data_IF_276973609329
#
_entry.id   IF_276973609329
#
_cell.length_a   1.000
_cell.length_b   1.000
_cell.length_c   1.000
_cell.angle_alpha   90.00
_cell.angle_beta   90.00
_cell.angle_gamma   90.00
#
_symmetry.space_group_name_H-M   'P 1'
#
loop_
_entity.id
_entity.type
_entity.pdbx_description
1 polymer ?
#
# COMPACT_ATOMS: atom_id res chain seq x y z
N UNK A 1 -7.53 -6.38 -14.67
CA UNK A 1 -8.41 -6.08 -13.87
C UNK A 1 -7.56 -5.20 -12.24
N UNK A 2 -7.63 -3.71 -12.39
CA UNK A 2 -7.39 -2.73 -11.41
C UNK A 2 -7.65 -3.39 -10.22
N UNK A 3 -6.36 -3.58 -9.36
CA UNK A 3 -7.05 -2.93 -8.20
C UNK A 3 -7.57 -2.32 -7.08
N UNK A 4 -7.93 -2.37 -5.88
CA UNK A 4 -8.58 -1.35 -5.24
C UNK A 4 -7.87 -0.19 -5.05
N UNK A 5 -8.04 0.51 -5.15
CA UNK A 5 -7.89 2.36 -4.98
C UNK A 5 -6.69 2.51 -3.38
N UNK A 6 -5.82 2.64 -4.08
CA UNK A 6 -4.77 3.00 -2.41
C UNK A 6 -3.85 3.53 -2.54
N UNK A 7 -4.63 5.42 -2.68
CA UNK A 7 -3.82 5.83 -2.51
C UNK A 7 -2.55 6.71 -1.62
N UNK A 8 -2.96 6.33 -0.33
CA UNK A 8 -2.20 6.85 0.53
C UNK A 8 -2.50 5.70 1.67
N UNK A 9 -0.76 4.98 2.32
CA UNK A 9 -0.88 3.78 2.89
C UNK A 9 -0.32 4.51 4.23
N UNK A 10 -0.70 4.86 5.42
CA UNK A 10 -0.29 5.29 6.59
C UNK A 10 0.17 4.37 7.18
N UNK A 11 0.95 3.88 8.00
CA UNK A 11 2.25 3.44 8.91
C UNK A 11 1.53 3.88 10.10
N UNK A 12 1.70 3.12 10.97
CA UNK A 12 0.72 3.59 12.53
C UNK A 12 1.98 2.18 13.28
N UNK A 13 2.31 2.77 14.56
CA UNK A 13 2.56 1.53 15.47
C UNK A 13 1.64 0.97 16.68
N UNK A 14 0.93 -0.39 16.20
CA UNK A 14 0.37 -1.06 16.75
C UNK A 14 -0.05 -0.82 17.95
N UNK A 15 0.89 -0.39 18.88
CA UNK A 15 0.65 -0.29 20.43
C UNK A 15 0.32 1.13 20.83
N UNK A 16 0.38 2.34 20.01
CA UNK A 16 -0.09 3.62 19.96
C UNK A 16 -1.19 4.27 19.83
N UNK A 17 -2.41 4.18 20.85
CA UNK A 17 -3.28 4.50 20.97
C UNK A 17 -3.67 5.91 20.45
N UNK A 18 -2.87 6.99 20.44
CA UNK A 18 -2.90 8.31 20.55
C UNK A 18 -3.05 8.02 18.43
N UNK A 19 -1.96 7.81 18.11
CA UNK A 19 -1.52 7.22 16.31
C UNK A 19 -2.60 6.67 15.86
N UNK A 20 -3.38 5.52 16.54
CA UNK A 20 -4.01 4.87 15.94
C UNK A 20 -5.41 6.08 16.16
N UNK A 21 -5.45 6.92 16.97
CA UNK A 21 -6.61 7.67 17.27
C UNK A 21 -7.06 8.48 15.50
N UNK A 22 -5.60 8.86 15.65
CA UNK A 22 -5.58 10.10 14.20
C UNK A 22 -5.85 9.07 12.99
N UNK A 23 -4.77 8.24 12.77
CA UNK A 23 -5.26 6.94 12.01
C UNK A 23 -6.71 7.13 11.50
N UNK A 24 -7.35 7.06 12.49
CA UNK A 24 -9.06 6.16 11.98
C UNK A 24 -9.89 7.95 11.85
N UNK A 25 -9.46 8.78 12.23
CA UNK A 25 -9.81 10.09 11.79
C UNK A 25 -8.81 10.61 10.02
N UNK A 26 -8.15 9.88 10.01
CA UNK A 26 -6.89 10.55 8.48
C UNK A 26 -7.57 10.27 7.10
N UNK A 27 -8.60 9.77 7.23
CA UNK A 27 -9.04 9.64 5.66
C UNK A 27 -7.96 8.44 5.03
N UNK A 28 -7.20 7.66 5.19
CA UNK A 28 -6.25 7.03 4.68
C UNK A 28 -7.32 5.92 3.77
N UNK A 29 -6.51 5.42 2.83
CA UNK A 29 -7.24 4.50 2.02
C UNK A 29 -6.70 3.04 2.55
N UNK A 30 -5.18 3.14 3.39
CA UNK A 30 -4.80 2.20 3.64
C UNK A 30 -4.29 2.07 5.27
N UNK A 31 -4.44 1.77 6.26
CA UNK A 31 -3.90 1.61 7.22
C UNK A 31 -2.99 0.47 7.41
N UNK A 32 -1.35 0.83 7.49
CA UNK A 32 -0.56 -0.39 7.89
C UNK A 32 -0.23 -0.05 9.53
N UNK A 33 -0.76 -1.31 10.06
CA UNK A 33 -0.18 -1.28 11.52
C UNK A 33 0.95 -2.22 11.52
N UNK A 34 1.95 -1.54 12.21
CA UNK A 34 3.45 -1.92 12.56
C UNK A 34 3.61 -2.38 13.62
N UNK A 35 4.40 -3.74 13.17
CA UNK A 35 4.63 -4.71 14.37
C UNK A 35 6.39 -4.61 14.55
N UNK A 36 7.12 -3.31 13.62
CA UNK A 36 8.39 -3.75 13.33
C UNK A 36 9.04 -2.21 14.30
N UNK A 37 9.21 -1.31 12.64
CA UNK A 37 10.54 -0.45 13.03
C UNK A 37 9.84 0.99 14.01
N UNK A 38 8.89 1.35 14.04
CA UNK A 38 8.45 2.31 15.19
C UNK A 38 8.15 1.45 15.99
N UNK A 39 7.64 0.28 16.35
CA UNK A 39 7.86 -0.65 17.92
C UNK A 39 9.14 -0.66 18.26
N UNK A 40 9.11 -0.07 19.68
CA UNK A 40 10.19 -0.96 20.12
C UNK A 40 10.06 -1.89 20.92
N UNK A 41 11.50 -2.52 20.59
CA UNK A 41 11.74 -4.15 21.57
C UNK A 41 10.77 -4.53 22.33
N UNK A 42 10.78 -3.52 23.39
CA UNK A 42 9.38 -3.91 24.84
C UNK A 42 8.69 -3.57 24.52
N UNK A 43 7.86 -3.42 23.76
CA UNK A 43 6.81 -2.77 23.21
C UNK A 43 5.99 -3.61 22.51
N UNK A 44 7.10 -4.64 21.52
CA UNK A 44 6.35 -5.46 20.74
C UNK A 44 5.16 -6.46 21.17
N UNK A 45 5.32 -7.11 22.38
CA UNK A 45 4.29 -7.68 22.93
C UNK A 45 2.54 -7.00 23.42
N UNK A 46 2.63 -6.35 23.70
CA UNK A 46 1.62 -5.09 23.71
C UNK A 46 1.17 -4.77 22.06
N UNK A 47 1.83 -4.58 21.27
CA UNK A 47 1.77 -4.12 19.62
C UNK A 47 0.89 -5.69 19.59
N UNK A 48 1.37 -7.07 19.64
CA UNK A 48 0.86 -7.66 19.69
C UNK A 48 -0.66 -8.12 19.76
N UNK A 49 -0.65 -7.66 21.38
CA UNK A 49 -1.86 -8.23 22.18
C UNK A 49 -2.99 -7.10 21.33
N UNK A 50 -2.53 -5.88 21.24
CA UNK A 50 -3.48 -4.88 20.21
C UNK A 50 -4.16 -5.40 19.11
N UNK A 51 -3.45 -5.65 18.62
CA UNK A 51 -3.28 -5.78 16.95
C UNK A 51 -4.50 -6.00 16.53
N UNK A 52 -5.81 -7.09 17.19
CA UNK A 52 -7.04 -7.68 16.48
C UNK A 52 -7.81 -6.58 16.74
N UNK A 53 -7.63 -5.82 17.99
CA UNK A 53 -8.78 -4.39 17.98
C UNK A 53 -8.67 -3.58 16.92
N UNK A 54 -7.27 -3.16 16.80
CA UNK A 54 -7.04 -2.45 16.00
C UNK A 54 -7.03 -2.71 14.55
N UNK A 55 -7.42 -4.18 14.68
CA UNK A 55 -7.54 -4.56 13.12
C UNK A 55 -9.40 -4.13 13.08
N UNK A 56 -9.60 -4.15 13.99
CA UNK A 56 -11.43 -4.13 13.70
C UNK A 56 -11.75 -2.48 13.83
N UNK A 57 -11.05 -1.41 14.48
CA UNK A 57 -11.19 -0.43 14.36
C UNK A 57 -11.01 0.33 13.23
N UNK A 58 -9.90 0.15 12.99
CA UNK A 58 -9.38 0.47 11.57
C UNK A 58 -10.30 0.44 10.15
N UNK A 59 -10.30 -0.96 10.19
CA UNK A 59 -11.60 -1.62 9.26
C UNK A 59 -12.78 -0.74 9.22
N UNK A 60 -13.25 -0.55 10.33
CA UNK A 60 -14.80 0.60 10.79
C UNK A 60 -14.76 1.81 10.15
N UNK A 61 -13.49 2.49 9.81
CA UNK A 61 -13.19 3.51 8.99
C UNK A 61 -13.28 3.57 7.48
N UNK A 62 -13.51 2.16 7.33
CA UNK A 62 -13.75 2.05 5.97
C UNK A 62 -12.22 2.32 5.08
N UNK A 63 -11.12 1.90 6.01
CA UNK A 63 -9.63 1.65 5.43
C UNK A 63 -9.36 0.03 4.92
N UNK A 64 -8.31 -0.26 3.98
CA UNK A 64 -7.62 -1.35 4.00
C UNK A 64 -7.17 -1.39 5.11
N UNK A 65 -6.79 -2.56 5.70
CA UNK A 65 -5.95 -2.90 6.65
C UNK A 65 -4.93 -3.70 6.99
N UNK A 66 -3.77 -3.79 6.86
CA UNK A 66 -2.57 -4.25 6.85
C UNK A 66 -1.51 -4.38 8.01
N UNK A 67 -1.37 -5.43 8.31
CA UNK A 67 -0.02 -5.57 9.43
C UNK A 67 1.21 -5.53 9.30
N UNK A 68 2.40 -4.41 8.84
CA UNK A 68 3.57 -4.88 8.58
C UNK A 68 4.40 -5.64 9.60
N UNK A 69 4.71 -6.99 9.44
CA UNK A 69 5.50 -7.81 10.09
C UNK A 69 6.98 -7.69 10.48
N UNK A 70 7.56 -8.12 11.36
CA UNK A 70 9.27 -8.44 11.84
C UNK A 70 9.46 -10.10 10.89
N UNK A 71 10.24 -10.16 9.57
CA UNK A 71 10.46 -11.11 9.16
C UNK A 71 11.26 -12.00 10.10
N UNK A 72 11.79 -12.15 11.05
CA UNK A 72 12.82 -12.15 11.72
C UNK A 72 11.47 -12.81 13.15
N UNK A 73 10.46 -12.51 13.43
CA UNK A 73 9.76 -12.95 14.19
C UNK A 73 8.16 -13.44 13.39
N UNK A 74 8.16 -13.41 11.92
CA UNK A 74 7.30 -13.91 11.14
C UNK A 74 6.11 -14.72 11.44
N UNK A 75 6.42 -15.70 11.79
CA UNK A 75 5.83 -16.83 12.39
C UNK A 75 4.97 -15.97 13.81
N UNK A 76 5.19 -15.55 14.96
CA UNK A 76 4.25 -14.84 15.70
C UNK A 76 3.86 -13.68 15.63
N UNK A 77 4.08 -13.26 14.47
CA UNK A 77 3.19 -11.23 14.28
C UNK A 77 2.51 -12.29 13.29
N UNK A 78 2.09 -13.00 12.40
CA UNK A 78 1.41 -13.65 11.54
C UNK A 78 0.13 -14.33 12.27
N UNK A 79 0.45 -14.94 13.85
CA UNK A 79 -0.52 -16.13 14.66
C UNK A 79 -1.18 -14.55 15.35
N UNK A 80 -0.67 -13.38 15.63
CA UNK A 80 -1.33 -12.39 16.21
C UNK A 80 -2.40 -11.84 15.43
N UNK A 81 -1.86 -11.44 14.25
CA UNK A 81 -2.63 -10.44 13.13
C UNK A 81 -3.58 -10.90 11.93
N UNK A 82 -3.47 -12.60 11.94
CA UNK A 82 -4.71 -13.30 10.99
C UNK A 82 -5.97 -13.36 11.53
N UNK A 83 -6.56 -12.15 11.42
CA UNK A 83 -8.17 -11.75 12.30
C UNK A 83 -8.97 -11.39 11.03
N UNK A 84 -10.62 -11.06 11.17
CA UNK A 84 -11.43 -11.15 10.33
C UNK A 84 -11.06 -9.39 10.20
N UNK A 85 -11.50 -9.12 8.95
CA UNK A 85 -10.99 -7.35 8.43
C UNK A 85 -9.81 -7.73 8.18
N UNK A 86 -8.72 -8.39 8.21
CA UNK A 86 -7.47 -7.78 8.05
C UNK A 86 -7.25 -8.30 6.05
N UNK A 87 -6.71 -6.89 5.52
CA UNK A 87 -6.66 -7.50 4.26
C UNK A 87 -5.20 -7.75 3.35
N UNK A 88 -3.85 -7.75 4.03
CA UNK A 88 -3.09 -7.92 4.00
C UNK A 88 -1.91 -7.91 5.19
N UNK A 89 -0.64 -7.91 4.31
CA UNK A 89 0.20 -8.01 5.16
C UNK A 89 1.37 -7.53 4.43
N UNK A 90 2.34 -6.82 5.18
CA UNK A 90 3.42 -5.94 4.73
C UNK A 90 4.16 -6.79 5.18
N UNK A 91 5.63 -7.09 3.99
CA UNK A 91 6.80 -8.58 4.98
C UNK A 91 8.31 -7.14 3.67
N UNK A 92 8.68 -6.79 5.09
CA UNK A 92 10.07 -5.99 4.83
C UNK A 92 11.02 -6.90 4.78
N UNK A 93 12.15 -6.27 4.18
CA UNK A 93 13.62 -6.84 4.16
C UNK A 93 13.86 -8.19 3.79
N UNK A 94 12.74 -8.74 2.95
CA UNK A 94 12.97 -10.06 2.07
C UNK A 94 14.00 -10.32 1.28
N UNK A 95 14.62 -10.88 1.49
CA UNK A 95 16.37 -11.47 0.61
C UNK A 95 15.58 -12.46 -0.34
N UNK A 96 14.92 -13.69 0.00
CA UNK A 96 14.94 -14.59 -0.91
C UNK A 96 13.74 -15.38 -0.84
N UNK A 97 12.54 -16.36 -1.81
CA UNK A 97 11.95 -16.51 -2.25
C UNK A 97 11.40 -17.54 -1.15
N UNK A 98 12.24 -18.16 -0.57
CA UNK A 98 11.78 -19.31 0.69
C UNK A 98 10.94 -18.16 1.64
N UNK A 99 11.69 -17.07 1.96
CA UNK A 99 10.65 -16.13 3.08
C UNK A 99 9.62 -16.01 2.35
N UNK A 100 9.49 -15.88 1.45
CA UNK A 100 8.02 -15.30 0.93
C UNK A 100 7.16 -16.53 0.94
N UNK A 101 7.52 -17.76 0.25
CA UNK A 101 6.90 -19.16 0.34
C UNK A 101 6.13 -19.53 1.38
N UNK A 102 7.48 -18.86 2.58
CA UNK A 102 6.64 -19.50 4.44
C UNK A 102 5.74 -18.79 5.15
N UNK A 103 5.59 -17.59 4.51
CA UNK A 103 4.51 -16.64 4.71
C UNK A 103 3.39 -16.92 3.98
N UNK A 104 3.08 -17.16 2.92
CA UNK A 104 1.98 -17.94 2.31
C UNK A 104 1.85 -19.00 2.87
N UNK A 105 2.48 -20.22 2.89
CA UNK A 105 2.35 -21.33 3.86
C UNK A 105 1.85 -20.90 5.44
N UNK A 106 2.14 -20.16 5.95
CA UNK A 106 1.75 -19.67 7.03
C UNK A 106 0.16 -18.91 7.21
N UNK A 107 0.36 -18.14 5.87
CA UNK A 107 -0.98 -17.25 5.84
C UNK A 107 -2.34 -18.59 5.56
N UNK A 108 -2.01 -19.47 4.75
CA UNK A 108 -2.75 -20.34 4.30
C UNK A 108 -3.59 -20.95 5.05
N UNK A 109 -2.75 -21.50 6.11
CA UNK A 109 -2.95 -22.56 7.74
C UNK A 109 -3.76 -21.81 7.96
N UNK A 110 -3.44 -20.20 8.79
CA UNK A 110 -4.23 -19.29 9.26
C UNK A 110 -5.58 -19.02 9.19
N UNK A 111 -5.77 -18.79 7.24
CA UNK A 111 -7.11 -18.39 7.46
C UNK A 111 -7.84 -19.72 7.36
N UNK A 112 -7.50 -21.10 6.83
CA UNK A 112 -7.87 -22.14 7.16
C UNK A 112 -9.00 -22.52 8.66
N UNK A 113 -7.72 -22.58 9.19
CA UNK A 113 -7.82 -22.72 11.16
C UNK A 113 -8.63 -21.48 11.51
N UNK A 114 -8.86 -20.20 11.17
CA UNK A 114 -9.73 -19.25 11.38
C UNK A 114 -11.11 -18.71 11.20
N UNK A 115 -11.16 -19.55 9.78
CA UNK A 115 -12.37 -19.00 8.81
C UNK A 115 -11.88 -17.09 8.14
N UNK A 116 -10.67 -17.00 8.00
CA UNK A 116 -10.30 -15.47 7.49
C UNK A 116 -10.33 -15.71 6.39
N UNK A 117 -10.97 -14.41 5.86
CA UNK A 117 -11.20 -14.19 3.92
C UNK A 117 -10.76 -12.87 4.01
N UNK A 118 -10.07 -12.46 2.75
CA UNK A 118 -9.64 -10.92 2.53
C UNK A 118 -11.03 -10.24 2.58
N UNK A 119 -11.66 -9.04 3.35
CA UNK A 119 -12.44 -8.60 2.93
C UNK A 119 -12.56 -7.96 1.96
N UNK A 120 -14.00 -7.13 1.47
CA UNK A 120 -14.52 -6.97 -0.22
C UNK A 120 -13.79 -5.27 0.19
N UNK A 121 -13.29 -5.04 -1.26
CA UNK A 121 -12.69 -3.44 -1.29
C UNK A 121 -14.02 -2.27 -0.83
N UNK A 122 -13.58 -1.63 -0.07
CA UNK A 122 -14.89 -0.34 0.47
C UNK A 122 -15.46 0.07 -0.75
N UNK A 123 -16.61 -0.28 -0.82
CA UNK A 123 -17.58 0.69 -2.17
C UNK A 123 -17.53 -0.77 -2.96
N UNK A 124 -17.20 -1.75 -2.90
CA UNK A 124 -17.94 -2.97 -3.65
C UNK A 124 -19.00 -3.09 -3.59
N UNK A 125 -20.09 -3.22 -4.36
CA UNK A 125 -21.29 -3.52 -3.95
C UNK A 125 -22.00 -5.26 -3.91
N UNK A 126 -20.84 -5.83 -4.94
CA UNK A 126 -20.69 -7.32 -5.17
C UNK A 126 -21.31 -8.08 -3.78
N UNK A 127 -22.05 -9.28 -3.74
CA UNK A 127 -22.59 -9.49 -2.95
C UNK A 127 -21.98 -10.80 -1.88
N UNK A 128 -21.68 -11.10 -0.61
CA UNK A 128 -20.60 -11.68 0.04
C UNK A 128 -20.76 -13.24 -0.63
N UNK A 129 -21.31 -13.75 -1.45
CA UNK A 129 -21.07 -14.97 -1.81
C UNK A 129 -21.65 -15.40 -3.35
N UNK A 130 -20.19 -13.98 -3.85
CA UNK A 130 -19.45 -14.61 -5.14
C UNK A 130 -18.26 -15.38 -5.14
N UNK A 131 -18.26 -16.89 -5.34
CA UNK A 131 -17.72 -17.67 -5.07
C UNK A 131 -16.34 -17.60 -6.09
N UNK A 132 -15.70 -16.29 -6.14
CA UNK A 132 -14.51 -16.10 -6.91
C UNK A 132 -12.98 -16.41 -5.97
N UNK A 133 -13.14 -17.68 -6.19
CA UNK A 133 -11.64 -18.15 -6.05
C UNK A 133 -10.66 -17.48 -5.20
N UNK A 134 -9.91 -17.53 -5.52
CA UNK A 134 -8.24 -17.02 -4.69
C UNK A 134 -8.19 -15.66 -4.55
N UNK A 135 -9.09 -14.71 -5.07
CA UNK A 135 -9.63 -13.24 -5.06
C UNK A 135 -9.78 -12.72 -3.80
N UNK A 136 -10.03 -14.15 -2.49
CA UNK A 136 -10.66 -14.30 -1.14
C UNK A 136 -8.99 -14.04 -0.21
N UNK A 137 -7.94 -14.38 -0.57
CA UNK A 137 -6.55 -15.20 0.13
C UNK A 137 -5.94 -13.32 0.69
N UNK A 138 -5.66 -13.32 1.96
CA UNK A 138 -5.05 -12.16 2.24
C UNK A 138 -3.89 -11.79 1.29
N UNK A 139 -3.64 -10.45 1.06
CA UNK A 139 -2.44 -10.28 -0.11
C UNK A 139 -1.12 -10.11 0.96
N UNK A 140 -0.22 -10.08 0.08
CA UNK A 140 1.41 -9.97 0.26
C UNK A 140 1.47 -8.46 -0.43
N UNK A 141 2.08 -7.84 0.57
CA UNK A 141 2.90 -6.56 0.04
C UNK A 141 4.14 -6.32 0.19
N UNK A 142 5.01 -6.37 -0.54
CA UNK A 142 6.86 -6.99 -0.30
C UNK A 142 7.37 -5.05 -0.29
N UNK A 143 8.11 -5.07 0.88
CA UNK A 143 8.82 -3.70 0.73
C UNK A 143 10.26 -4.18 0.18
N UNK A 144 10.53 -3.69 -0.36
CA UNK A 144 12.45 -4.00 -1.57
C UNK A 144 13.46 -2.61 -0.93
N UNK A 145 13.24 -3.33 0.54
CA UNK A 145 14.58 -2.48 1.30
C UNK A 145 15.91 -2.72 1.34
N UNK A 146 16.64 -3.79 0.54
CA UNK A 146 17.52 -4.60 0.57
C UNK A 146 18.13 -4.67 -0.81
N UNK A 147 19.66 -4.15 -1.06
CA UNK A 147 20.20 -4.46 -2.76
C UNK A 147 19.83 -5.82 -2.84
N UNK A 148 19.71 -6.86 -1.93
CA UNK A 148 19.43 -8.03 -2.30
C UNK A 148 18.11 -8.37 -3.04
N UNK A 149 16.93 -8.24 -1.96
CA UNK A 149 15.84 -8.30 -2.26
C UNK A 149 15.38 -7.21 -3.66
N UNK A 150 16.16 -6.14 -3.98
CA UNK A 150 15.96 -5.42 -5.25
C UNK A 150 16.31 -6.16 -6.33
N UNK A 151 17.83 -6.90 -6.24
CA UNK A 151 17.99 -7.76 -7.29
C UNK A 151 17.48 -8.45 -7.62
N UNK A 152 16.70 -9.55 -6.74
CA UNK A 152 15.79 -10.80 -7.19
C UNK A 152 14.41 -10.44 -6.84
N UNK A 153 13.56 -8.84 -7.02
CA UNK A 153 12.42 -9.04 -6.62
C UNK A 153 11.40 -9.58 -8.03
N UNK A 154 11.87 -9.96 -8.91
CA UNK A 154 11.18 -10.81 -10.17
C UNK A 154 10.81 -12.13 -9.28
N UNK A 155 11.72 -12.86 -8.91
CA UNK A 155 11.92 -14.03 -8.46
C UNK A 155 10.65 -13.94 -6.52
N UNK A 156 11.23 -13.01 -6.23
CA UNK A 156 10.48 -12.73 -4.95
C UNK A 156 8.88 -12.71 -5.14
N UNK A 157 8.79 -11.53 -6.40
CA UNK A 157 6.88 -11.41 -6.60
C UNK A 157 6.41 -12.79 -6.92
N UNK A 158 7.24 -13.52 -7.72
CA UNK A 158 6.48 -14.63 -8.15
C UNK A 158 6.88 -15.94 -7.26
N UNK A 159 7.62 -15.66 -6.17
CA UNK A 159 7.34 -16.65 -5.04
C UNK A 159 5.72 -16.91 -4.88
N UNK A 160 5.10 -16.11 -4.50
CA UNK A 160 3.48 -16.59 -4.15
C UNK A 160 2.63 -15.49 -5.09
N UNK A 161 1.43 -15.91 -5.14
CA UNK A 161 0.25 -15.32 -5.95
C UNK A 161 -0.81 -14.48 -4.89
N UNK A 162 -0.20 -14.39 -3.49
CA UNK A 162 -0.50 -13.22 -2.88
C UNK A 162 -0.11 -12.08 -2.74
N UNK A 163 1.45 -11.94 -3.20
CA UNK A 163 1.92 -10.40 -3.85
C UNK A 163 1.12 -9.89 -5.13
N UNK A 164 0.33 -8.64 -4.55
CA UNK A 164 0.01 -7.63 -5.38
C UNK A 164 0.42 -6.42 -4.98
N UNK A 165 1.40 -6.23 -4.62
CA UNK A 165 1.90 -4.44 -4.27
C UNK A 165 3.39 -4.95 -3.77
N UNK A 166 3.91 -3.98 -4.35
CA UNK A 166 5.71 -3.52 -4.33
C UNK A 166 6.09 -2.12 -3.88
N UNK A 167 7.05 -2.14 -2.93
CA UNK A 167 7.28 -0.64 -2.28
C UNK A 167 8.87 -0.55 -2.66
N UNK A 168 9.45 0.45 -1.97
CA UNK A 168 11.12 1.16 -2.06
C UNK A 168 10.91 1.31 -0.29
N UNK A 169 11.94 0.04 0.81
CA UNK A 169 11.91 1.00 1.85
C UNK A 169 13.38 1.63 2.09
N UNK A 170 13.40 2.92 1.47
CA UNK A 170 14.12 3.92 0.93
C UNK A 170 15.36 4.58 2.05
N UNK A 171 14.48 4.31 3.11
CA UNK A 171 15.96 4.77 4.55
C UNK A 171 17.03 2.92 4.69
N UNK A 172 16.16 2.25 4.69
CA UNK A 172 16.97 1.16 4.91
C UNK A 172 17.47 0.90 3.82
N UNK A 173 17.49 0.97 2.27
CA UNK A 173 17.70 -0.14 1.29
C UNK A 173 19.03 1.55 1.17
N UNK A 174 19.21 2.90 1.11
CA UNK A 174 20.00 3.76 1.05
C UNK A 174 21.47 3.35 2.21
N UNK A 175 20.83 2.44 3.53
CA UNK A 175 21.92 2.12 4.21
C UNK A 175 22.34 1.03 3.53
N UNK A 176 21.79 -0.19 3.32
CA UNK A 176 22.18 -1.63 3.28
C UNK A 176 23.12 -0.97 1.33
N UNK A 177 22.62 -0.25 0.45
CA UNK A 177 23.73 0.10 -0.46
C UNK A 177 24.93 0.77 0.13
N UNK A 178 25.30 1.08 1.30
CA UNK A 178 26.11 1.92 1.82
C UNK A 178 26.04 3.92 1.11
N UNK A 179 24.99 4.03 0.98
CA UNK A 179 25.04 5.37 0.47
C UNK A 179 25.49 6.46 1.49
N UNK A 180 25.59 7.10 1.20
CA UNK A 180 25.47 8.76 2.21
C UNK A 180 24.41 9.24 2.10
N UNK A 181 23.61 9.39 3.24
CA UNK A 181 22.73 9.63 4.29
C UNK A 181 21.80 11.08 3.26
N UNK A 182 23.00 11.98 3.26
CA UNK A 182 22.46 13.23 2.51
C UNK A 182 22.75 12.78 1.28
N UNK A 183 23.07 12.25 0.13
CA UNK A 183 23.46 11.84 -0.88
C UNK A 183 22.38 11.92 -2.01
N UNK A 184 22.29 12.70 -2.99
CA UNK A 184 21.44 13.14 -4.02
C UNK A 184 20.78 11.67 -4.39
N UNK A 185 19.33 11.73 -4.74
CA UNK A 185 18.75 10.73 -5.13
C UNK A 185 18.59 10.31 -6.39
N UNK A 186 19.39 10.65 -7.13
CA UNK A 186 19.96 9.87 -8.63
C UNK A 186 19.81 8.47 -8.36
N UNK A 187 20.40 7.68 -7.62
CA UNK A 187 20.70 6.37 -7.17
C UNK A 187 19.32 5.34 -6.57
N UNK A 188 18.10 6.19 -6.31
CA UNK A 188 16.99 5.67 -5.77
C UNK A 188 16.07 6.10 -7.27
N UNK A 189 16.29 6.96 -8.07
CA UNK A 189 15.77 7.03 -9.08
C UNK A 189 15.47 6.11 -10.28
N UNK A 190 17.01 5.22 -10.30
CA UNK A 190 16.84 4.24 -11.45
C UNK A 190 15.99 2.96 -10.33
N UNK A 191 16.14 2.66 -9.03
CA UNK A 191 15.21 1.79 -8.58
C UNK A 191 14.08 1.36 -8.28
N UNK A 192 13.57 3.13 -8.35
CA UNK A 192 12.06 3.60 -8.45
C UNK A 192 11.56 3.71 -9.81
N UNK A 193 12.01 4.01 -10.55
CA UNK A 193 11.31 3.10 -12.19
C UNK A 193 11.78 1.68 -12.41
N UNK A 194 12.94 1.02 -12.39
CA UNK A 194 12.85 -0.24 -12.25
C UNK A 194 11.96 -1.35 -11.12
N UNK A 195 11.16 -0.19 -10.19
CA UNK A 195 10.37 -1.07 -9.68
C UNK A 195 9.01 -0.86 -9.88
N UNK A 196 9.19 0.40 -11.13
CA UNK A 196 7.81 0.39 -11.14
C UNK A 196 7.65 -0.47 -13.11
N UNK A 197 8.95 -1.19 -13.58
CA UNK A 197 8.79 -1.56 -14.82
C UNK A 197 8.32 -2.89 -14.48
N UNK A 198 9.07 -3.28 -13.00
CA UNK A 198 8.33 -4.77 -12.68
C UNK A 198 7.42 -5.50 -12.58
N UNK A 199 6.79 -3.93 -11.23
CA UNK A 199 5.59 -4.24 -11.24
C UNK A 199 4.29 -4.03 -12.29
N UNK A 200 5.00 -3.39 -13.20
CA UNK A 200 3.65 -3.55 -14.07
C UNK A 200 3.82 -4.59 -15.04
N UNK A 201 5.14 -5.25 -15.60
CA UNK A 201 5.51 -6.65 -16.27
C UNK A 201 5.06 -7.76 -15.51
N UNK A 202 4.49 -7.90 -13.94
CA UNK A 202 4.36 -8.99 -13.18
C UNK A 202 2.99 -8.67 -12.80
N UNK A 203 2.08 -7.57 -13.08
CA UNK A 203 0.51 -7.00 -12.71
C UNK A 203 0.65 -6.81 -11.29
N UNK A 204 1.42 -6.38 -10.71
CA UNK A 204 1.62 -5.95 -9.26
C UNK A 204 1.45 -4.63 -8.92
N UNK A 205 1.23 -4.17 -7.84
CA UNK A 205 0.96 -2.90 -7.57
C UNK A 205 2.25 -2.18 -7.24
N UNK A 206 2.54 -1.10 -7.86
CA UNK A 206 3.75 0.02 -7.77
C UNK A 206 3.45 0.94 -6.38
N UNK A 207 3.81 0.77 -5.27
CA UNK A 207 3.30 1.88 -3.99
C UNK A 207 4.71 2.18 -3.80
N UNK A 208 3.92 3.92 -3.97
CA UNK A 208 5.54 5.06 -3.89
C UNK A 208 5.31 5.75 -4.34
N UNK A 209 5.63 7.20 -3.56
CA UNK A 209 6.11 8.51 -3.93
C UNK A 209 7.02 9.19 -4.45
N UNK A 210 7.38 9.72 -5.70
CA UNK A 210 8.31 10.75 -5.84
C UNK A 210 9.10 11.72 -4.84
N UNK A 211 9.82 11.67 -3.94
CA UNK A 211 10.63 12.27 -2.69
C UNK A 211 11.72 12.44 -3.53
N UNK A 212 11.89 14.24 -3.36
CA UNK A 212 13.25 14.38 -4.06
C UNK A 212 14.42 14.54 -2.89
N UNK A 213 14.35 13.80 -1.65
CA UNK A 213 15.47 13.60 -0.44
C UNK A 213 14.97 12.47 0.32
N UNK A 214 15.60 11.91 0.71
CA UNK A 214 15.18 10.48 1.14
C UNK A 214 14.69 10.69 2.94
N UNK A 215 15.25 11.49 3.46
CA UNK A 215 14.48 12.04 4.90
C UNK A 215 13.33 13.05 4.68
N UNK A 216 13.13 13.49 3.48
CA UNK A 216 11.56 14.57 3.56
C UNK A 216 10.62 13.68 3.72
N UNK A 217 10.70 12.25 3.18
CA UNK A 217 9.51 11.55 3.57
C UNK A 217 8.83 11.29 4.34
N UNK A 218 9.32 11.63 5.55
CA UNK A 218 8.82 11.58 7.03
C UNK A 218 8.76 12.97 7.54
N UNK A 219 8.90 13.68 7.39
CA UNK A 219 8.98 15.04 7.92
C UNK A 219 8.19 16.08 6.86
N UNK A 220 7.90 15.54 5.44
CA UNK A 220 7.14 16.99 4.70
C UNK A 220 6.19 16.76 4.82
N UNK A 221 5.67 18.68 4.39
CA UNK A 221 4.74 18.88 4.58
C UNK A 221 3.37 19.09 3.84
N UNK A 222 2.31 19.63 3.54
CA UNK A 222 1.41 19.34 2.35
C UNK A 222 2.21 19.45 0.67
N UNK A 223 2.51 20.50 0.46
CA UNK A 223 2.79 20.99 -0.50
C UNK A 223 3.89 19.90 -1.26
N UNK A 224 5.18 19.41 -0.20
CA UNK A 224 5.84 18.47 -0.74
C UNK A 224 5.05 17.09 -1.01
N UNK A 225 4.64 17.00 0.19
CA UNK A 225 3.90 15.86 0.06
C UNK A 225 2.91 15.64 -1.14
N UNK A 226 2.00 16.79 -1.68
CA UNK A 226 1.24 16.99 -2.98
C UNK A 226 2.59 16.28 -3.95
N UNK A 227 3.47 17.39 -4.20
CA UNK A 227 4.05 17.45 -5.09
C UNK A 227 4.66 15.88 -5.80
N UNK A 228 5.08 15.27 -4.25
CA UNK A 228 5.81 14.13 -4.67
C UNK A 228 4.68 13.26 -4.79
N UNK A 229 3.38 13.01 -4.40
CA UNK A 229 2.26 12.44 -4.76
C UNK A 229 1.79 12.39 -6.33
N UNK A 230 1.86 13.95 -7.03
CA UNK A 230 1.78 13.79 -8.48
C UNK A 230 2.84 13.32 -8.98
N UNK A 231 4.05 13.74 -8.60
CA UNK A 231 5.47 13.03 -9.62
C UNK A 231 5.48 11.75 -9.63
N UNK A 232 4.67 11.19 -8.27
CA UNK A 232 5.14 9.65 -8.62
C UNK A 232 3.99 9.06 -9.58
N UNK A 233 2.66 9.51 -9.42
CA UNK A 233 1.65 9.25 -10.37
C UNK A 233 1.82 9.41 -11.54
N UNK A 234 2.83 10.60 -11.94
CA UNK A 234 3.21 10.58 -13.29
C UNK A 234 4.04 9.32 -13.84
N UNK A 235 5.07 9.01 -13.09
CA UNK A 235 6.14 8.15 -12.88
C UNK A 235 5.34 6.74 -13.39
N UNK A 236 4.25 6.51 -12.53
CA UNK A 236 3.74 5.45 -12.38
C UNK A 236 3.04 4.40 -11.39
N UNK A 237 3.56 4.95 -10.30
CA UNK A 237 2.79 5.08 -9.03
C UNK A 237 1.48 5.45 -8.63
N UNK A 238 0.89 3.91 -7.91
CA UNK A 238 -0.44 4.54 -7.60
C UNK A 238 -0.80 4.58 -6.21
N UNK A 239 -0.16 4.69 -4.98
CA UNK A 239 -0.27 5.09 -3.92
C UNK A 239 0.92 5.82 -3.07
N UNK A 240 1.35 5.68 -1.78
CA UNK A 240 2.61 6.19 -1.07
C UNK A 240 2.16 5.93 -0.35
N UNK A 241 3.33 5.22 0.39
CA UNK A 241 4.04 5.13 2.26
C UNK A 241 3.95 6.87 2.66
N UNK A 242 2.91 6.84 4.03
CA UNK A 242 3.50 7.44 4.96
C UNK A 242 3.28 8.01 6.43
N UNK A 243 3.90 8.29 7.17
CA UNK A 243 4.17 8.22 8.64
C UNK A 243 3.16 8.71 9.54
N UNK A 244 2.63 9.95 9.05
CA UNK A 244 1.63 10.87 9.44
C UNK A 244 0.60 10.73 9.28
N UNK A 245 -0.42 11.09 9.65
CA UNK A 245 -1.95 11.63 9.30
C UNK A 245 -2.22 12.86 8.13
N UNK A 246 -1.17 13.55 8.31
CA UNK A 246 -1.39 15.00 8.20
C UNK A 246 -1.16 13.98 6.55
N UNK A 247 -0.36 13.64 5.98
CA UNK A 247 0.24 13.52 4.87
C UNK A 247 -0.68 12.42 3.75
N UNK A 248 -1.65 12.27 4.43
CA UNK A 248 -2.89 11.35 3.90
C UNK A 248 -3.27 12.26 3.30
N UNK A 249 -4.08 13.56 3.16
CA UNK A 249 -4.69 14.42 2.78
C UNK A 249 -4.48 14.58 1.02
N UNK A 250 -2.66 14.83 1.16
CA UNK A 250 -2.11 15.75 0.37
C UNK A 250 -1.44 14.41 -0.76
N UNK A 251 -1.31 13.03 -0.03
CA UNK A 251 -1.57 11.94 -1.10
C UNK A 251 -2.78 11.52 -1.50
N UNK A 252 -3.67 11.54 -1.28
CA UNK A 252 -5.09 11.59 -1.63
C UNK A 252 -5.55 11.78 -2.68
N UNK A 253 -4.93 13.50 -2.73
CA UNK A 253 -5.13 14.52 -3.46
C UNK A 253 -4.58 14.24 -4.87
N UNK A 254 -3.23 14.00 -4.58
CA UNK A 254 -1.74 13.77 -5.93
C UNK A 254 -2.44 12.71 -6.54
N UNK A 255 -2.49 11.46 -6.20
CA UNK A 255 -3.08 10.49 -6.59
C UNK A 255 -4.18 10.58 -7.64
N UNK A 256 -4.59 11.69 -7.11
CA UNK A 256 -6.43 11.91 -7.75
C UNK A 256 -5.76 12.74 -9.38
N UNK A 257 -6.28 12.46 -10.56
CA UNK A 257 -6.13 13.20 -11.59
C UNK A 257 -7.53 14.32 -11.74
N UNK A 258 -6.57 15.54 -11.56
CA UNK A 258 -7.02 17.35 -11.62
C UNK A 258 -8.56 16.85 -12.96
N UNK A 259 -9.51 17.48 -12.55
CA UNK A 259 -10.59 18.10 -13.54
C UNK A 259 -10.14 18.60 -14.91
N UNK A 260 -8.82 19.42 -14.67
CA UNK A 260 -7.89 19.81 -15.61
C UNK A 260 -7.31 18.43 -16.69
N UNK A 261 -6.59 17.75 -16.31
CA UNK A 261 -5.97 16.32 -16.39
C UNK A 261 -7.22 15.32 -17.08
N UNK A 262 -8.62 15.55 -16.48
CA UNK A 262 -9.53 14.67 -17.11
C UNK A 262 -10.06 14.99 -18.16
N UNK A 263 -10.80 15.91 -18.16
CA UNK A 263 -10.72 16.97 -19.02
C UNK A 263 -9.78 17.10 -20.70
N UNK A 264 -8.80 17.07 -20.33
CA UNK A 264 -7.43 16.62 -21.49
C UNK A 264 -7.33 15.80 -21.84
N UNK A 265 -7.83 14.38 -20.99
CA UNK A 265 -7.78 13.20 -21.29
C UNK A 265 -9.13 13.13 -21.97
N UNK A 266 -10.02 13.39 -21.97
CA UNK A 266 -11.27 13.00 -22.69
C UNK A 266 -11.15 13.82 -23.70
N UNK A 267 -10.21 14.57 -24.30
CA UNK A 267 -10.67 15.42 -25.37
C UNK A 267 -9.20 14.74 -26.46
N UNK A 268 -7.85 13.86 -25.93
CA UNK A 268 -7.20 13.06 -26.18
C UNK A 268 -8.16 12.05 -26.56
N UNK A 269 -8.55 11.04 -26.20
CA UNK A 269 -9.54 9.90 -26.40
C UNK A 269 -10.41 10.45 -27.30
N UNK A 270 -11.20 11.37 -27.84
CA UNK A 270 -12.04 11.66 -28.69
C UNK A 270 -12.02 11.73 -30.15
N UNK A 271 -9.99 12.32 -30.14
CA UNK A 271 -9.45 13.00 -31.36
C UNK A 271 -8.41 11.71 -31.45
N UNK A 272 -8.22 10.93 -30.66
CA UNK A 272 -7.39 9.73 -31.48
C UNK A 272 -7.52 8.67 -31.58
N UNK A 273 -7.20 8.04 -32.54
CA UNK A 273 -7.57 6.80 -33.00
C UNK A 273 -7.19 5.42 -31.79
N UNK A 274 -8.84 4.39 -31.39
CA UNK A 274 -8.52 3.62 -31.07
C UNK A 274 -6.98 2.52 -30.20
N UNK A 275 -6.39 2.44 -31.09
CA UNK A 275 -5.72 1.76 -31.09
C UNK A 275 -4.17 2.65 -30.97
N UNK A 276 -4.51 4.04 -30.99
CA UNK A 276 -3.03 4.87 -30.10
C UNK A 276 -2.65 4.81 -29.07
N UNK A 277 -1.53 4.31 -28.59
CA UNK A 277 -1.14 5.05 -27.35
C UNK A 277 -1.66 5.95 -26.74
N UNK A 278 -1.50 7.21 -27.03
CA UNK A 278 -2.63 8.00 -26.41
C UNK A 278 -3.62 7.91 -26.19
N UNK A 279 -4.61 7.33 -26.53
CA UNK A 279 -5.84 7.14 -26.34
C UNK A 279 -5.60 6.04 -25.33
N UNK A 280 -5.17 4.93 -25.46
CA UNK A 280 -4.80 4.08 -24.37
C UNK A 280 -4.56 4.67 -22.95
N UNK A 281 -3.70 5.54 -23.25
CA UNK A 281 -3.47 6.48 -21.72
C UNK A 281 -4.41 7.57 -21.18
N UNK A 282 -5.07 7.95 -22.16
CA UNK A 282 -6.39 8.80 -21.74
C UNK A 282 -7.30 8.22 -20.98
N UNK A 283 -7.78 7.20 -21.62
CA UNK A 283 -8.95 5.93 -21.07
C UNK A 283 -8.10 5.24 -19.94
N UNK A 284 -7.03 5.30 -19.52
CA UNK A 284 -6.74 5.25 -18.45
C UNK A 284 -6.55 5.88 -17.15
N UNK A 285 -5.80 7.12 -17.82
CA UNK A 285 -6.46 7.81 -16.68
C UNK A 285 -7.79 8.38 -16.56
N UNK A 286 -8.59 8.59 -17.19
CA UNK A 286 -10.40 8.74 -16.89
C UNK A 286 -10.56 7.89 -15.97
N UNK A 287 -10.54 6.22 -16.23
CA UNK A 287 -11.01 5.22 -15.91
C UNK A 287 -10.61 5.39 -14.40
N UNK A 288 -9.11 5.55 -13.53
CA UNK A 288 -8.36 5.98 -12.78
C UNK A 288 -9.12 7.05 -11.52
N UNK A 289 -9.49 7.96 -12.81
CA UNK A 289 -10.16 9.16 -12.12
C UNK A 289 -11.53 8.69 -11.48
N UNK A 290 -12.48 8.25 -12.07
CA UNK A 290 -13.98 7.54 -11.75
C UNK A 290 -13.39 6.93 -10.90
N UNK A 291 -12.66 5.36 -10.68
CA UNK A 291 -12.79 4.91 -9.66
C UNK A 291 -12.05 5.58 -8.40
N UNK A 292 -11.43 6.50 -8.14
CA UNK A 292 -11.02 7.20 -7.37
C UNK A 292 -11.99 7.96 -6.74
N UNK A 293 -12.68 8.58 -7.62
CA UNK A 293 -14.63 9.23 -6.98
C UNK A 293 -15.39 8.48 -6.22
N UNK A 294 -15.46 6.65 -6.88
CA UNK A 294 -16.22 5.95 -6.29
C UNK A 294 -15.83 5.57 -5.07
N UNK A 295 -14.27 5.26 -4.73
CA UNK A 295 -13.67 4.99 -3.45
C UNK A 295 -13.84 6.02 -2.54
N UNK A 296 -13.84 7.87 -2.80
CA UNK A 296 -14.33 8.75 -1.78
C UNK A 296 -15.65 8.39 -1.53
N UNK A 297 -16.66 8.82 -2.34
CA UNK A 297 -18.38 8.20 -2.41
C UNK A 297 -18.19 7.17 -1.49
N UNK A 298 -17.45 5.94 -0.78
CA UNK A 298 -17.91 5.06 -0.39
C UNK A 298 -17.00 5.11 0.82
N UNK A 299 -16.07 6.20 1.09
CA UNK A 299 -15.68 6.42 2.51
C UNK A 299 -16.70 7.11 3.16
N UNK A 300 -17.05 8.14 2.16
CA UNK A 300 -18.15 8.86 2.68
C UNK A 300 -19.49 8.59 3.44
N UNK A 301 -20.07 7.73 3.05
CA UNK A 301 -21.05 6.66 3.43
C UNK A 301 -20.77 6.15 4.61
N UNK A 302 -19.31 5.26 4.43
CA UNK A 302 -18.98 4.76 6.21
C UNK A 302 -19.10 5.56 6.76
N UNK A 303 -18.50 6.97 6.89
CA UNK A 303 -18.26 7.65 7.87
C UNK A 303 -19.31 8.44 8.49
N UNK A 304 -20.21 8.49 7.28
CA UNK A 304 -21.82 9.43 8.10
C UNK A 304 -22.53 8.10 8.63
N UNK A 305 -22.28 6.78 8.71
CA UNK A 305 -22.89 5.71 9.45
C UNK A 305 -22.30 5.52 10.98
N UNK A 306 -20.71 6.03 10.95
CA UNK A 306 -20.30 5.98 12.08
C UNK A 306 -21.19 6.69 12.75
N UNK A 307 -20.88 8.05 12.71
CA UNK A 307 -21.70 9.41 13.15
C UNK A 307 -23.11 9.47 13.23
N UNK A 308 -24.10 8.06 13.45
CA UNK A 308 -25.53 8.13 13.66
C UNK A 308 -25.11 7.13 14.92
#
# INVERSE_FOLDING_TARGET
VRGSVRRSWLIVPAHDNDRLAEAAGSNADVVVLDLQDTVHDSMRHEARDNIRDAISDMRDTGSEVFVRVDIELIYADLVASVWRGLTGIVIPGVTNVEQVMDADSILTDLESQRGVVKPPPVGDVREADDPRGPEQALEIHLSLDTGRGNWDAQQLIKASNRVKSISLGRADLVMDLRGEPSGDLHQMEYLMQRLIVIANALNVEPVGAWWRATSRGLVAGYDDTLQAAIDGRMAGFRGGLCMTARQVKPLNTGYTPSADEVSHAEEVFTREPTYSPMAGIASDLIAWSEECQNRNRSKSIVTAQRNQ
#
